data_IF_440490552220
#
_entry.id   IF_440490552220
#
_cell.length_a   1.000
_cell.length_b   1.000
_cell.length_c   1.000
_cell.angle_alpha   90.00
_cell.angle_beta   90.00
_cell.angle_gamma   90.00
#
_symmetry.space_group_name_H-M   'P 1'
#
loop_
_entity.id
_entity.type
_entity.pdbx_description
1 polymer ?
#
# COMPACT_ATOMS: atom_id res chain seq x y z
N UNK A 1 13.81 -5.48 -23.45
CA UNK A 1 13.86 -4.73 -21.82
C UNK A 1 13.35 -3.74 -21.87
N UNK A 2 12.36 -3.56 -21.24
CA UNK A 2 12.05 -1.63 -20.79
C UNK A 2 12.63 -1.40 -19.19
N UNK A 3 13.55 -0.43 -19.51
CA UNK A 3 13.80 0.61 -17.96
C UNK A 3 13.03 0.96 -17.21
N UNK A 4 12.91 0.13 -16.25
CA UNK A 4 11.47 0.15 -15.11
C UNK A 4 12.28 1.32 -14.16
N UNK A 5 11.51 2.53 -13.85
CA UNK A 5 12.16 3.85 -12.59
C UNK A 5 12.18 2.85 -11.39
N UNK A 6 13.51 3.70 -10.82
CA UNK A 6 13.99 3.11 -9.74
C UNK A 6 12.77 3.37 -8.53
N UNK A 7 11.73 4.14 -8.39
CA UNK A 7 10.35 4.41 -8.02
C UNK A 7 9.51 3.11 -7.54
N UNK A 8 9.41 2.43 -8.90
CA UNK A 8 8.63 1.12 -9.31
C UNK A 8 9.63 0.13 -9.07
N UNK A 9 10.93 -0.31 -9.07
CA UNK A 9 11.73 -1.20 -8.26
C UNK A 9 11.68 -1.19 -7.06
N UNK A 10 11.70 -0.09 -5.95
CA UNK A 10 11.51 -0.54 -4.89
C UNK A 10 10.33 0.63 -3.87
N UNK A 11 9.16 0.42 -4.70
CA UNK A 11 7.89 0.35 -4.20
C UNK A 11 7.65 -1.00 -3.15
N UNK A 12 7.31 -0.16 -2.17
CA UNK A 12 6.50 -1.20 -0.60
C UNK A 12 5.48 -2.50 -1.52
N UNK A 13 5.87 -3.34 -1.30
CA UNK A 13 4.78 -4.44 -1.53
C UNK A 13 4.04 -5.29 -0.39
N UNK A 14 4.28 -5.20 0.49
CA UNK A 14 3.45 -5.65 1.74
C UNK A 14 3.60 -3.74 2.50
N UNK A 15 2.56 -4.05 3.19
CA UNK A 15 1.97 -2.76 4.20
C UNK A 15 2.87 -2.79 5.41
N UNK A 16 3.65 -4.36 5.79
CA UNK A 16 5.11 -3.91 6.60
C UNK A 16 5.58 -3.04 6.10
N UNK A 17 6.51 -2.82 4.55
CA UNK A 17 7.39 -2.38 3.99
C UNK A 17 6.83 -1.05 3.93
N UNK A 18 5.82 -0.55 4.30
CA UNK A 18 5.48 0.96 3.94
C UNK A 18 5.77 1.73 5.00
N UNK A 19 6.95 2.84 5.46
CA UNK A 19 7.33 3.54 5.97
C UNK A 19 6.97 4.79 6.32
N UNK A 20 6.89 5.32 7.63
CA UNK A 20 6.34 6.52 7.96
C UNK A 20 4.49 6.73 7.61
N UNK A 21 3.95 5.93 7.28
CA UNK A 21 2.14 5.94 7.06
C UNK A 21 1.26 4.48 8.35
N UNK A 22 2.13 4.48 9.44
CA UNK A 22 1.39 3.85 10.44
C UNK A 22 0.13 3.50 10.35
N UNK A 23 -0.59 4.86 10.89
CA UNK A 23 -1.99 4.82 10.81
C UNK A 23 -3.11 4.25 9.31
N UNK A 24 -2.45 4.95 8.52
CA UNK A 24 -2.81 4.68 6.98
C UNK A 24 -3.10 3.13 6.85
N UNK A 25 -1.55 2.10 7.37
CA UNK A 25 -1.86 0.73 6.98
C UNK A 25 -2.55 0.21 7.99
N UNK A 26 -2.62 0.83 9.16
CA UNK A 26 -3.07 -0.15 9.97
C UNK A 26 -5.03 0.31 9.92
N UNK A 27 -5.34 0.55 9.23
CA UNK A 27 -6.53 1.62 8.57
C UNK A 27 -7.07 0.36 7.49
N UNK A 28 -5.96 0.48 6.72
CA UNK A 28 -6.15 -0.39 5.25
C UNK A 28 -6.38 -1.69 5.77
N UNK A 29 -5.23 -2.18 6.42
CA UNK A 29 -5.26 -3.52 7.06
C UNK A 29 -6.86 -4.04 7.93
N UNK A 30 -7.25 -3.11 8.69
CA UNK A 30 -8.63 -3.45 9.22
C UNK A 30 -9.76 -3.42 8.09
N UNK A 31 -9.64 -2.67 7.51
CA UNK A 31 -10.95 -2.18 6.45
C UNK A 31 -10.95 -3.86 4.78
N UNK A 32 -9.41 -3.90 5.04
CA UNK A 32 -9.95 -5.28 4.09
C UNK A 32 -9.88 -6.72 4.89
N UNK A 33 -9.76 -6.81 6.20
CA UNK A 33 -10.03 -7.97 6.88
C UNK A 33 -11.28 -8.14 7.65
N UNK A 34 -11.80 -6.75 7.78
CA UNK A 34 -13.27 -6.78 7.79
C UNK A 34 -14.08 -6.94 6.54
N UNK A 35 -14.00 -6.88 5.28
CA UNK A 35 -14.50 -6.51 3.84
C UNK A 35 -15.42 -5.30 3.94
N UNK A 36 -15.01 -4.38 4.78
CA UNK A 36 -15.33 -2.83 4.94
C UNK A 36 -14.81 -1.72 3.63
N UNK A 37 -14.57 -2.07 2.88
CA UNK A 37 -13.41 -1.37 1.91
C UNK A 37 -14.17 -0.08 1.14
N UNK A 38 -14.10 1.22 1.73
CA UNK A 38 -14.44 2.14 1.06
C UNK A 38 -14.41 2.50 -0.70
N UNK A 39 -15.24 3.33 -0.83
CA UNK A 39 -14.44 3.86 -2.14
C UNK A 39 -13.05 4.50 -2.32
N UNK A 40 -12.43 4.44 -3.09
CA UNK A 40 -11.36 5.06 -3.03
C UNK A 40 -10.80 5.03 -4.56
N UNK A 41 -10.00 6.42 -4.73
CA UNK A 41 -9.76 6.76 -6.46
C UNK A 41 -7.93 6.68 -6.03
N UNK A 42 -7.75 6.36 -7.10
CA UNK A 42 -5.86 6.41 -7.17
C UNK A 42 -5.71 7.39 -7.84
#
# INVERSE_FOLDING_TARGET
MSYLVLARKWRPQRFEEVVGQPHVVQTLTNAISAERIAHAYL
#
